data_IF_686429483534
#
_entry.id   IF_686429483534
#
_cell.length_a   1.000
_cell.length_b   1.000
_cell.length_c   1.000
_cell.angle_alpha   90.00
_cell.angle_beta   90.00
_cell.angle_gamma   90.00
#
_symmetry.space_group_name_H-M   'P 1'
#
loop_
_entity.id
_entity.type
_entity.pdbx_description
1 polymer ?
#
# COMPACT_ATOMS: atom_id res chain seq x y z
N UNK A 1 10.63 -4.42 -9.68
CA UNK A 1 9.43 -5.33 -10.15
C UNK A 1 8.53 -3.97 -9.72
N UNK A 2 7.84 -3.92 -8.57
CA UNK A 2 6.87 -3.21 -8.44
C UNK A 2 6.15 -1.98 -9.13
N UNK A 3 7.36 -1.61 -9.46
CA UNK A 3 7.46 -0.37 -10.68
C UNK A 3 6.49 -0.69 -11.60
N UNK A 4 7.08 -1.81 -12.55
CA UNK A 4 6.94 -1.82 -13.78
C UNK A 4 5.54 -2.81 -13.58
N UNK A 5 4.99 -3.43 -12.77
CA UNK A 5 3.60 -4.00 -12.11
C UNK A 5 2.72 -2.86 -12.41
N UNK A 6 3.21 -1.92 -11.57
CA UNK A 6 2.06 -0.74 -11.60
C UNK A 6 2.11 -0.20 -12.88
N UNK A 7 3.14 0.14 -13.56
CA UNK A 7 2.95 0.76 -14.98
C UNK A 7 2.59 0.19 -15.75
N UNK A 8 2.36 -1.53 -16.05
CA UNK A 8 1.89 -2.30 -17.10
C UNK A 8 0.10 -2.89 -16.50
N UNK A 9 -0.53 -2.46 -14.92
CA UNK A 9 -1.12 -2.36 -14.88
C UNK A 9 -2.46 -1.60 -15.94
N UNK A 10 -3.58 -2.29 -16.07
CA UNK A 10 -4.94 -1.56 -17.50
C UNK A 10 -6.05 -0.69 -16.35
N UNK A 11 -5.37 -0.62 -14.79
CA UNK A 11 -6.51 -0.22 -14.27
C UNK A 11 -6.31 1.37 -13.76
N UNK A 12 -7.77 1.99 -14.22
CA UNK A 12 -8.40 3.70 -14.41
C UNK A 12 -8.05 4.27 -12.93
N UNK A 13 -8.87 3.35 -11.78
CA UNK A 13 -7.93 4.33 -10.58
C UNK A 13 -7.52 2.69 -9.65
N UNK A 14 -5.58 3.30 -9.83
CA UNK A 14 -4.56 2.62 -8.88
C UNK A 14 -3.90 3.62 -8.43
N UNK A 15 -3.52 3.41 -6.98
CA UNK A 15 -2.69 3.88 -6.03
C UNK A 15 -1.42 3.50 -5.94
N UNK A 16 -0.44 3.99 -5.46
CA UNK A 16 0.67 3.12 -5.42
C UNK A 16 1.45 3.77 -4.03
N UNK A 17 1.64 3.44 -2.87
CA UNK A 17 2.38 3.39 -1.77
C UNK A 17 3.50 2.87 -0.79
N UNK A 18 4.44 3.78 -0.84
CA UNK A 18 5.62 3.02 0.00
C UNK A 18 5.81 3.14 1.34
N UNK A 19 5.88 2.47 2.37
CA UNK A 19 6.04 2.63 3.41
C UNK A 19 7.52 2.61 3.89
N UNK A 20 7.86 3.83 3.83
CA UNK A 20 9.49 4.07 4.21
C UNK A 20 10.25 2.81 4.97
N UNK A 21 11.21 2.46 4.78
CA UNK A 21 12.45 1.64 5.97
C UNK A 21 11.60 0.52 6.34
N UNK A 22 10.39 0.28 5.92
CA UNK A 22 9.60 -0.93 6.54
C UNK A 22 9.99 -2.18 5.29
N UNK A 23 10.40 -3.47 5.70
CA UNK A 23 10.62 -4.81 5.51
C UNK A 23 9.31 -5.89 5.44
N UNK A 24 9.58 -6.80 4.99
CA UNK A 24 8.51 -7.36 4.38
C UNK A 24 8.16 -8.09 5.75
N UNK A 25 8.77 -8.30 6.71
CA UNK A 25 8.35 -8.67 8.43
C UNK A 25 7.85 -7.71 8.99
N UNK A 26 8.24 -6.27 9.03
CA UNK A 26 7.96 -5.33 9.64
C UNK A 26 6.42 -4.92 9.31
N UNK A 27 5.86 -5.51 8.22
CA UNK A 27 4.73 -5.18 8.55
C UNK A 27 3.35 -5.95 9.08
N UNK A 28 4.06 -7.01 9.61
CA UNK A 28 3.78 -7.92 10.25
C UNK A 28 3.00 -7.95 11.47
N UNK A 29 3.44 -6.84 12.04
CA UNK A 29 3.84 -6.41 13.85
C UNK A 29 4.72 -5.06 14.08
N UNK A 30 5.33 -4.49 13.04
CA UNK A 30 5.34 -3.20 13.09
C UNK A 30 4.72 -2.36 13.44
N UNK A 31 3.78 -1.58 14.84
CA UNK A 31 2.98 -1.22 15.11
C UNK A 31 3.04 0.16 14.30
N UNK A 32 4.10 1.32 14.28
CA UNK A 32 4.19 2.21 13.42
C UNK A 32 3.99 2.09 11.99
N UNK A 33 4.37 1.12 11.23
CA UNK A 33 4.57 0.95 9.84
C UNK A 33 3.34 0.32 9.11
N UNK A 34 2.55 -0.61 10.60
CA UNK A 34 1.24 -1.02 9.97
C UNK A 34 -0.01 -0.16 10.43
N UNK A 35 0.21 0.89 11.15
CA UNK A 35 -0.27 1.84 11.39
C UNK A 35 -0.32 2.90 10.07
N UNK A 36 0.78 3.09 9.41
CA UNK A 36 0.62 3.56 8.04
C UNK A 36 -0.10 3.00 7.20
N UNK A 37 0.17 2.00 6.85
CA UNK A 37 0.04 1.33 5.30
C UNK A 37 -2.05 1.24 5.95
N UNK A 38 -2.26 0.74 7.01
CA UNK A 38 -3.84 1.25 7.27
C UNK A 38 -4.19 2.00 7.07
N UNK A 39 -3.50 3.09 7.46
CA UNK A 39 -3.94 5.01 7.16
C UNK A 39 -4.09 5.27 5.55
N UNK A 40 -4.11 4.46 4.77
CA UNK A 40 -3.88 4.56 2.91
C UNK A 40 -4.76 3.13 2.63
N UNK A 41 -4.75 2.00 3.46
CA UNK A 41 -5.74 1.19 3.04
C UNK A 41 -7.03 1.48 3.37
N UNK A 42 -7.45 2.03 4.41
CA UNK A 42 -8.49 2.09 5.13
C UNK A 42 -9.78 2.91 4.21
N UNK A 43 -9.19 4.36 3.71
CA UNK A 43 -9.83 5.11 2.84
C UNK A 43 -10.31 4.56 1.54
N UNK A 44 -9.45 4.23 1.40
CA UNK A 44 -9.07 3.50 -0.12
C UNK A 44 -10.71 1.97 -1.00
N UNK A 45 -10.29 1.49 0.83
CA UNK A 45 -11.67 0.37 0.47
C UNK A 45 -13.22 1.59 1.15
N UNK A 46 -13.28 2.53 2.25
CA UNK A 46 -13.75 3.18 2.41
C UNK A 46 -14.93 3.71 0.67
N UNK A 47 -14.01 4.08 0.02
CA UNK A 47 -14.13 4.98 -1.19
C UNK A 47 -14.74 4.01 -2.28
N UNK A 48 -14.41 2.50 -2.59
CA UNK A 48 -14.29 1.73 -3.45
C UNK A 48 -15.09 0.70 -3.74
N UNK A 49 -15.50 0.13 -2.23
CA UNK A 49 -16.52 -0.90 -1.79
C UNK A 49 -17.76 -0.46 -1.27
#
# INVERSE_FOLDING_TARGET
MSDDLYDRASSQDKRYHIVEGANHMDLYDGKAYVAEAISVLAPFFEETL
#
